data_IF_003808751890
#
_entry.id   IF_003808751890
#
_cell.length_a   1.000
_cell.length_b   1.000
_cell.length_c   1.000
_cell.angle_alpha   90.00
_cell.angle_beta   90.00
_cell.angle_gamma   90.00
#
_symmetry.space_group_name_H-M   'P 1'
#
loop_
_entity.id
_entity.type
_entity.pdbx_description
1 polymer ?
#
# COMPACT_ATOMS: atom_id res chain seq x y z
N UNK A 1 -0.03 18.82 24.89
CA UNK A 1 1.59 17.91 24.45
C UNK A 1 1.13 17.18 22.83
N UNK A 2 2.61 17.35 22.47
CA UNK A 2 2.70 17.42 21.20
C UNK A 2 3.82 16.12 21.18
N UNK A 3 3.43 15.22 19.68
CA UNK A 3 4.05 14.20 19.60
C UNK A 3 4.90 14.58 18.44
N UNK A 4 6.13 15.04 18.22
CA UNK A 4 6.87 15.14 16.88
C UNK A 4 7.14 14.02 15.69
N UNK A 5 7.34 14.04 14.96
CA UNK A 5 7.18 13.24 13.73
C UNK A 5 8.75 12.75 13.73
N UNK A 6 9.69 14.02 13.58
CA UNK A 6 11.14 13.73 13.71
C UNK A 6 11.66 13.27 12.19
N UNK A 7 10.75 12.90 11.26
CA UNK A 7 11.02 12.34 9.86
C UNK A 7 12.49 13.29 9.30
N UNK A 8 12.56 14.74 9.63
CA UNK A 8 13.23 15.46 9.16
C UNK A 8 12.69 16.67 7.78
N UNK A 9 13.03 16.98 6.83
CA UNK A 9 12.70 17.63 5.61
C UNK A 9 12.30 16.76 4.32
N UNK A 10 11.18 16.38 4.42
CA UNK A 10 10.86 16.08 3.09
C UNK A 10 10.97 17.08 2.24
N UNK A 11 11.22 16.67 0.82
CA UNK A 11 11.34 17.59 -0.61
C UNK A 11 10.42 17.03 -1.41
N UNK A 12 10.49 15.88 -2.05
CA UNK A 12 9.68 15.57 -2.94
C UNK A 12 7.79 15.93 -2.46
N UNK A 13 6.98 16.73 -3.25
CA UNK A 13 5.86 16.74 -3.36
C UNK A 13 4.64 15.32 -2.61
N UNK A 14 5.20 14.41 -2.93
CA UNK A 14 4.59 13.05 -2.45
C UNK A 14 5.11 12.81 -0.91
N UNK A 15 4.05 12.89 -0.18
CA UNK A 15 4.91 12.45 1.19
C UNK A 15 4.94 10.58 0.87
N UNK A 16 5.96 10.81 2.21
CA UNK A 16 6.54 9.05 2.26
C UNK A 16 6.83 8.59 3.68
N UNK A 17 8.25 9.65 3.80
CA UNK A 17 8.39 9.39 4.94
C UNK A 17 7.39 10.11 6.08
N UNK A 18 7.14 11.33 5.54
CA UNK A 18 6.24 11.62 6.70
C UNK A 18 5.22 10.49 7.19
N UNK A 19 4.35 9.80 6.37
CA UNK A 19 3.24 9.34 6.18
C UNK A 19 3.57 8.21 7.43
N UNK A 20 4.71 7.34 7.45
CA UNK A 20 5.64 6.11 7.84
C UNK A 20 5.40 6.90 9.27
N UNK A 21 6.14 7.61 9.94
CA UNK A 21 6.39 8.34 10.59
C UNK A 21 5.53 8.31 11.59
N UNK A 22 4.43 8.98 10.35
CA UNK A 22 3.28 9.59 11.38
C UNK A 22 2.20 8.37 11.85
N UNK A 23 2.17 7.04 11.20
CA UNK A 23 1.59 5.91 11.64
C UNK A 23 2.32 5.74 12.61
N UNK A 24 3.67 5.46 12.44
CA UNK A 24 4.81 4.61 13.78
C UNK A 24 4.42 5.39 14.86
N UNK A 25 3.85 6.92 14.67
CA UNK A 25 4.11 7.47 16.14
C UNK A 25 2.74 7.09 16.96
N UNK A 26 1.46 7.20 15.89
CA UNK A 26 0.37 6.29 16.23
C UNK A 26 0.31 5.29 17.16
N UNK A 27 0.93 4.43 16.20
CA UNK A 27 1.44 2.92 16.94
C UNK A 27 2.30 3.29 18.16
N UNK A 28 3.04 3.98 18.64
CA UNK A 28 3.61 4.09 19.70
C UNK A 28 2.92 4.71 20.69
N UNK A 29 2.03 5.50 20.58
CA UNK A 29 1.31 5.78 21.08
C UNK A 29 -0.28 4.98 21.99
N UNK A 30 -0.66 4.21 20.86
CA UNK A 30 -1.34 2.95 20.67
C UNK A 30 -0.70 1.53 21.90
N UNK A 31 0.58 1.70 21.70
CA UNK A 31 1.80 0.42 22.67
C UNK A 31 1.51 0.89 23.83
N UNK A 32 1.92 2.07 24.09
CA UNK A 32 1.74 3.00 25.26
C UNK A 32 0.66 2.67 26.40
N UNK A 33 -0.58 3.54 25.82
CA UNK A 33 -1.88 3.23 26.07
C UNK A 33 -2.44 2.12 26.57
N UNK A 34 -1.85 0.56 25.48
CA UNK A 34 -2.64 -0.54 25.80
C UNK A 34 -2.00 -0.78 26.63
N UNK A 35 -0.43 -0.75 26.92
CA UNK A 35 0.68 -1.96 27.47
C UNK A 35 0.82 -3.12 26.96
N UNK A 36 0.67 -2.40 25.83
CA UNK A 36 1.44 -3.88 24.79
C UNK A 36 2.79 -3.73 24.69
N UNK A 37 3.35 -4.99 25.11
CA UNK A 37 4.42 -5.11 25.18
C UNK A 37 5.17 -5.61 24.02
N UNK A 38 4.15 -6.26 22.96
CA UNK A 38 4.43 -7.18 21.71
C UNK A 38 4.46 -5.90 20.76
N UNK A 39 3.37 -5.07 20.77
CA UNK A 39 3.91 -3.79 20.01
C UNK A 39 4.83 -3.32 19.99
N UNK A 40 4.93 -3.12 21.30
CA UNK A 40 6.54 -2.31 21.43
C UNK A 40 7.45 -2.63 20.88
N UNK A 41 7.64 -3.96 21.33
CA UNK A 41 8.77 -5.21 20.94
C UNK A 41 8.88 -4.13 19.31
N UNK A 42 7.99 -4.74 18.58
CA UNK A 42 7.86 -4.85 16.95
C UNK A 42 8.11 -3.12 16.25
N UNK A 43 7.73 -2.62 17.51
CA UNK A 43 8.01 -0.57 16.77
C UNK A 43 9.74 -0.35 17.08
N UNK A 44 10.36 -1.55 17.61
CA UNK A 44 11.82 -1.17 18.21
C UNK A 44 12.42 -1.81 16.75
N UNK A 45 11.53 -3.02 16.51
CA UNK A 45 12.30 -3.48 15.01
C UNK A 45 11.85 -3.07 13.94
N UNK A 46 11.10 -2.13 13.38
CA UNK A 46 10.67 -1.23 12.99
C UNK A 46 11.68 -0.61 11.89
N UNK A 47 12.59 -0.24 12.52
CA UNK A 47 13.81 0.26 11.02
C UNK A 47 14.38 -0.41 10.64
N UNK A 48 14.51 -1.40 10.90
CA UNK A 48 15.56 -2.89 10.63
C UNK A 48 14.53 -3.01 9.47
N UNK A 49 13.10 -3.53 9.83
CA UNK A 49 12.00 -4.22 8.92
C UNK A 49 12.07 -3.40 7.80
N UNK A 50 11.45 -1.96 7.87
CA UNK A 50 12.25 -0.96 6.58
C UNK A 50 12.91 -0.95 5.88
N UNK A 51 14.19 -0.91 6.36
CA UNK A 51 15.05 -1.27 5.77
C UNK A 51 15.02 -2.77 4.85
N UNK A 52 14.34 -3.66 4.94
CA UNK A 52 14.23 -4.45 4.90
C UNK A 52 13.03 -4.48 3.87
N UNK A 53 12.51 -4.50 3.92
CA UNK A 53 11.04 -4.00 3.00
C UNK A 53 11.48 -2.99 1.83
N UNK A 54 12.23 -1.77 1.63
CA UNK A 54 13.01 -1.22 1.00
C UNK A 54 13.44 -2.24 -0.41
N UNK A 55 14.59 -3.04 0.35
CA UNK A 55 15.01 -4.54 -0.34
C UNK A 55 13.91 -5.28 -1.42
N UNK A 56 12.56 -5.28 -0.78
CA UNK A 56 11.69 -6.21 -1.39
C UNK A 56 11.07 -5.93 -3.03
N UNK A 57 11.50 -6.47 -3.84
CA UNK A 57 11.29 -6.27 -5.48
C UNK A 57 9.74 -6.38 -5.74
N UNK A 58 9.64 -5.24 -6.12
CA UNK A 58 8.11 -5.19 -6.44
C UNK A 58 8.04 -4.55 -7.81
N UNK A 59 9.45 -4.54 -9.00
CA UNK A 59 8.88 -4.63 -10.32
C UNK A 59 8.30 -5.35 -11.22
N UNK A 60 7.84 -6.75 -10.54
CA UNK A 60 6.82 -7.24 -11.49
C UNK A 60 5.79 -6.87 -11.64
N UNK A 61 4.90 -5.91 -10.61
CA UNK A 61 3.60 -5.31 -10.91
C UNK A 61 3.97 -4.09 -12.23
N UNK A 62 5.23 -3.48 -12.42
CA UNK A 62 5.27 -2.74 -13.40
C UNK A 62 4.75 -2.79 -14.92
N UNK A 63 4.92 -4.03 -15.20
CA UNK A 63 4.16 -4.44 -16.75
C UNK A 63 3.03 -4.17 -17.01
N UNK A 64 2.11 -4.55 -15.78
CA UNK A 64 0.75 -4.28 -16.27
C UNK A 64 -0.18 -3.03 -15.69
N UNK A 65 0.83 -2.12 -14.50
CA UNK A 65 0.40 -0.50 -14.57
C UNK A 65 0.87 0.47 -15.35
N UNK A 66 1.89 0.05 -15.88
CA UNK A 66 2.56 0.97 -17.30
C UNK A 66 1.10 1.97 -18.06
N UNK A 67 0.63 0.65 -18.51
CA UNK A 67 -0.39 1.28 -19.39
C UNK A 67 -1.44 1.40 -19.17
N UNK A 68 -1.86 0.73 -17.65
CA UNK A 68 -2.78 1.15 -16.82
C UNK A 68 -3.73 2.46 -16.69
N UNK A 69 -5.05 2.21 -17.10
CA UNK A 69 -5.70 3.90 -16.92
C UNK A 69 -6.39 3.94 -15.51
N UNK A 70 -6.88 2.56 -15.30
CA UNK A 70 -7.31 2.75 -13.74
C UNK A 70 -6.67 1.49 -13.00
N UNK A 71 -6.76 1.42 -11.79
CA UNK A 71 -6.31 0.56 -10.59
C UNK A 71 -7.05 0.43 -9.23
N UNK A 72 -7.43 -0.74 -8.79
CA UNK A 72 -8.20 -0.96 -7.39
C UNK A 72 -7.25 -1.04 -6.78
N UNK A 73 -6.88 -0.80 -5.37
CA UNK A 73 -6.13 -1.56 -4.06
C UNK A 73 -7.11 -1.95 -2.80
N UNK A 74 -6.75 -3.13 -3.01
CA UNK A 74 -7.65 -3.66 -1.96
C UNK A 74 -7.27 -4.16 -0.55
N UNK A 75 -7.63 -3.95 -0.07
CA UNK A 75 -7.46 -3.97 1.54
C UNK A 75 -8.54 -4.52 2.58
N UNK A 76 -8.21 -4.80 3.84
CA UNK A 76 -9.09 -4.81 5.15
C UNK A 76 -8.69 -4.73 6.04
N UNK A 77 -9.78 -3.88 7.11
CA UNK A 77 -9.01 -3.45 8.83
C UNK A 77 -7.83 -2.59 8.32
N UNK A 78 -6.91 -2.30 9.01
CA UNK A 78 -5.58 -1.93 9.11
C UNK A 78 -5.24 -1.14 7.61
N UNK A 79 -4.68 -2.60 6.78
CA UNK A 79 -4.01 -2.46 5.66
C UNK A 79 -5.17 -1.11 4.47
N UNK A 80 -6.14 -1.07 5.04
CA UNK A 80 -7.40 -0.35 4.07
C UNK A 80 -6.53 1.25 4.00
N UNK A 81 -6.02 1.83 5.32
CA UNK A 81 -5.29 2.90 4.83
C UNK A 81 -4.32 3.24 4.04
N UNK A 82 -3.65 1.96 3.91
CA UNK A 82 -2.60 2.25 3.20
C UNK A 82 -3.06 1.91 1.62
N UNK A 83 -3.64 1.09 1.66
CA UNK A 83 -4.69 0.78 -0.12
C UNK A 83 -4.91 2.38 -0.30
N UNK A 84 -5.45 3.58 0.95
CA UNK A 84 -5.74 4.74 0.38
C UNK A 84 -4.80 4.98 -0.09
N UNK A 85 -3.47 5.50 0.56
CA UNK A 85 -2.34 5.87 0.32
C UNK A 85 -1.97 5.60 -0.75
N UNK A 86 -1.59 3.96 -1.07
CA UNK A 86 -1.54 3.84 -2.59
C UNK A 86 -1.64 4.31 -3.81
N UNK A 87 -3.36 3.89 -3.61
CA UNK A 87 -4.06 5.07 -4.42
C UNK A 87 -3.99 6.34 -4.36
N UNK A 88 -3.72 6.91 -3.58
CA UNK A 88 -3.30 8.63 -3.38
C UNK A 88 -1.70 8.50 -4.60
N UNK A 89 -0.89 8.30 -4.14
CA UNK A 89 0.14 8.19 -4.61
C UNK A 89 0.34 7.85 -6.05
N UNK A 90 -0.35 6.70 -6.32
CA UNK A 90 -0.60 6.64 -8.23
C UNK A 90 -1.38 7.71 -8.84
N UNK A 91 -2.02 8.48 -8.51
CA UNK A 91 -3.07 9.31 -8.75
C UNK A 91 -1.95 10.66 -9.23
N UNK A 92 -1.23 10.97 -8.11
CA UNK A 92 -0.41 12.06 -7.54
C UNK A 92 0.88 12.00 -8.71
N UNK A 93 1.52 11.12 -8.54
CA UNK A 93 2.93 10.45 -8.92
C UNK A 93 3.22 9.85 -10.65
N UNK A 94 1.71 9.03 -10.36
CA UNK A 94 1.50 7.90 -12.06
C UNK A 94 1.52 8.99 -12.63
N UNK A 95 -0.33 9.64 -12.59
CA UNK A 95 -1.29 10.41 -13.26
C UNK A 95 -2.18 9.37 -13.77
N UNK A 96 -2.80 8.57 -13.34
CA UNK A 96 -3.77 7.89 -13.79
C UNK A 96 -4.46 7.17 -12.39
N UNK A 97 -6.00 7.06 -12.59
CA UNK A 97 -6.99 6.87 -11.69
C UNK A 97 -6.68 5.29 -10.71
N UNK A 98 -6.91 5.57 -9.58
CA UNK A 98 -6.70 4.55 -8.89
C UNK A 98 -7.55 4.79 -7.26
N UNK A 99 -8.52 3.98 -6.92
CA UNK A 99 -9.17 3.95 -6.21
C UNK A 99 -9.12 2.58 -5.15
N UNK A 100 -9.07 2.84 -3.83
CA UNK A 100 -8.74 1.82 -2.96
C UNK A 100 -9.89 1.63 -2.51
N UNK A 101 -10.21 0.37 -2.24
CA UNK A 101 -11.71 -0.68 -1.72
C UNK A 101 -11.42 -1.30 -0.46
N UNK A 102 -12.34 -1.16 0.49
CA UNK A 102 -12.20 -2.15 1.45
C UNK A 102 -13.11 -3.40 0.62
N UNK A 103 -11.75 -4.81 1.50
CA UNK A 103 -12.36 -6.29 0.94
C UNK A 103 -13.64 -6.04 1.32
N UNK A 104 -14.38 -5.64 1.91
CA UNK A 104 -16.09 -5.92 2.47
C UNK A 104 -17.00 -5.19 1.63
N UNK A 105 -16.27 -4.19 1.05
CA UNK A 105 -17.76 -3.13 0.39
C UNK A 105 -17.50 -3.53 -1.34
N UNK A 106 -16.07 -4.21 -1.64
CA UNK A 106 -16.05 -4.54 -3.26
C UNK A 106 -16.52 -5.10 -4.03
N UNK A 107 -17.30 -6.08 -3.57
CA UNK A 107 -18.28 -6.73 -3.67
C UNK A 107 -19.72 -6.07 -4.39
N UNK A 108 -19.63 -5.25 -4.05
CA UNK A 108 -21.20 -4.69 -3.75
C UNK A 108 -21.08 -3.34 -4.81
N UNK A 109 -20.39 -3.11 -5.49
CA UNK A 109 -20.21 -2.70 -7.08
C UNK A 109 -19.19 -2.20 -7.81
N UNK A 110 -18.13 -2.11 -7.13
CA UNK A 110 -16.41 -1.98 -7.95
C UNK A 110 -16.19 -3.04 -8.66
N UNK A 111 -16.72 -4.10 -7.88
CA UNK A 111 -16.33 -5.60 -8.90
C UNK A 111 -17.19 -5.50 -10.53
N UNK A 112 -18.26 -4.85 -10.33
CA UNK A 112 -19.00 -4.73 -11.63
C UNK A 112 -18.34 -3.88 -12.99
N UNK A 113 -17.28 -3.02 -12.53
CA UNK A 113 -16.19 -2.10 -13.25
C UNK A 113 -15.14 -2.93 -14.04
N UNK A 114 -14.63 -4.34 -13.23
CA UNK A 114 -13.71 -5.11 -13.37
C UNK A 114 -13.49 -6.00 -15.12
N UNK A 115 -12.59 -5.61 -15.87
CA UNK A 115 -12.56 -6.16 -16.91
C UNK A 115 -11.30 -6.80 -17.33
N UNK A 116 -10.98 -7.10 -18.44
CA UNK A 116 -10.47 -7.82 -18.65
C UNK A 116 -9.00 -6.94 -18.94
N UNK A 117 -7.75 -7.47 -18.14
CA UNK A 117 -6.86 -6.73 -17.95
C UNK A 117 -6.66 -5.42 -17.20
N UNK A 118 -7.82 -5.21 -16.37
CA UNK A 118 -8.15 -4.28 -15.07
C UNK A 118 -7.13 -5.01 -13.95
N UNK A 119 -6.05 -4.23 -14.00
CA UNK A 119 -5.09 -4.39 -12.59
C UNK A 119 -5.99 -4.19 -10.98
N UNK A 120 -5.57 -5.26 -10.28
CA UNK A 120 -6.10 -4.83 -8.98
C UNK A 120 -4.73 -5.19 -7.92
N UNK A 121 -4.37 -4.48 -6.86
CA UNK A 121 -3.51 -4.95 -5.79
C UNK A 121 -4.59 -5.39 -4.65
N UNK A 122 -4.49 -6.39 -4.48
CA UNK A 122 -4.57 -7.31 -3.13
C UNK A 122 -3.95 -6.92 -1.62
N UNK A 123 -3.82 -5.95 -0.74
CA UNK A 123 -2.90 -6.13 0.30
C UNK A 123 -3.81 -7.08 1.04
N UNK A 124 -3.17 -8.38 1.74
CA UNK A 124 -3.70 -8.57 2.74
C UNK A 124 -2.59 -8.93 3.79
N UNK A 125 -2.74 -9.06 5.04
CA UNK A 125 -2.05 -9.64 6.64
C UNK A 125 -2.38 -10.82 6.97
N UNK A 126 -1.27 -10.87 8.07
CA UNK A 126 -0.94 -12.37 8.56
C UNK A 126 -2.62 -11.83 9.97
N UNK A 127 -3.38 -11.54 10.34
CA UNK A 127 -5.11 -11.39 10.64
C UNK A 127 -6.05 -11.82 10.24
N UNK A 128 -7.03 -11.63 10.86
CA UNK A 128 -8.34 -12.28 10.73
C UNK A 128 -8.91 -11.91 9.30
N UNK A 129 -8.22 -10.76 8.70
CA UNK A 129 -8.88 -10.29 7.87
C UNK A 129 -8.27 -10.83 6.32
N UNK A 130 -7.17 -11.80 6.46
CA UNK A 130 -6.13 -12.73 5.28
C UNK A 130 -7.54 -13.32 4.26
N UNK A 131 -8.02 -14.00 4.81
CA UNK A 131 -9.02 -14.97 3.97
C UNK A 131 -9.98 -14.35 3.67
N UNK A 132 -10.62 -12.84 3.66
CA UNK A 132 -11.44 -12.41 3.25
C UNK A 132 -10.87 -11.46 1.88
N UNK A 133 -9.73 -10.91 2.07
CA UNK A 133 -8.77 -10.79 0.96
C UNK A 133 -8.68 -11.32 -0.04
N UNK A 134 -7.76 -12.77 0.34
CA UNK A 134 -7.57 -13.95 -0.46
C UNK A 134 -8.94 -14.34 -1.56
N UNK A 135 -9.78 -14.13 -0.53
CA UNK A 135 -10.96 -14.80 -1.55
C UNK A 135 -11.41 -13.69 -2.50
N UNK A 136 -11.26 -12.89 -2.45
CA UNK A 136 -11.36 -11.95 -4.09
C UNK A 136 -10.19 -11.94 -5.07
N UNK A 137 -9.13 -12.65 -4.55
CA UNK A 137 -8.46 -13.11 -5.76
C UNK A 137 -8.66 -13.88 -7.01
N UNK A 138 -9.49 -15.17 -6.61
CA UNK A 138 -9.61 -15.84 -7.85
C UNK A 138 -11.37 -15.28 -7.88
N UNK A 139 -12.15 -14.22 -7.48
CA UNK A 139 -13.56 -13.24 -8.35
C UNK A 139 -12.78 -12.52 -9.02
N UNK A 140 -12.06 -12.28 -9.10
CA UNK A 140 -10.98 -11.16 -9.91
C UNK A 140 -10.54 -11.61 -11.17
N UNK A 141 -9.61 -12.72 -11.04
CA UNK A 141 -9.47 -13.16 -12.16
C UNK A 141 -10.35 -14.21 -12.83
N UNK A 142 -11.16 -14.41 -12.52
CA UNK A 142 -12.49 -14.93 -13.40
C UNK A 142 -13.26 -13.83 -14.15
N UNK A 143 -12.85 -13.22 -14.11
CA UNK A 143 -13.76 -11.64 -14.80
C UNK A 143 -12.17 -11.38 -15.54
N UNK A 144 -11.06 -12.11 -15.63
CA UNK A 144 -10.21 -11.55 -16.60
C UNK A 144 -9.49 -9.94 -15.50
N UNK A 145 -9.32 -9.92 -14.40
CA UNK A 145 -8.57 -8.64 -13.87
C UNK A 145 -7.02 -9.78 -14.16
N UNK A 146 -6.15 -8.49 -13.93
CA UNK A 146 -4.10 -8.46 -13.76
C UNK A 146 -4.87 -8.21 -12.01
N UNK A 147 -4.43 -9.57 -11.21
CA UNK A 147 -4.60 -9.48 -9.36
C UNK A 147 -2.72 -9.33 -9.30
N UNK A 148 -2.87 -8.30 -8.84
CA UNK A 148 -1.32 -8.26 -8.10
C UNK A 148 -1.89 -8.56 -6.39
N UNK A 149 -1.06 -9.56 -5.93
CA UNK A 149 -0.91 -10.07 -4.26
C UNK A 149 0.46 -9.44 -3.28
N UNK A 150 0.34 -8.88 -2.54
CA UNK A 150 0.81 -8.68 -1.61
C UNK A 150 0.16 -9.24 -0.04
N UNK A 151 1.13 -9.89 0.42
CA UNK A 151 0.48 -10.13 2.01
C UNK A 151 1.37 -11.46 2.58
N UNK A 152 1.02 -12.00 3.49
CA UNK A 152 2.17 -12.93 4.29
C UNK A 152 0.88 -14.42 4.31
N UNK A 153 2.04 -15.47 4.03
CA UNK A 153 0.89 -16.55 3.97
C UNK A 153 0.41 -17.08 3.11
N UNK A 154 -0.04 -18.18 2.85
CA UNK A 154 -0.67 -19.79 1.56
C UNK A 154 -1.58 -18.81 0.96
N UNK A 155 -2.73 -18.25 1.27
CA UNK A 155 -4.23 -17.17 0.69
C UNK A 155 -3.38 -16.36 -0.24
N UNK A 156 -2.31 -15.28 0.05
CA UNK A 156 -2.59 -14.12 -0.85
C UNK A 156 -1.26 -15.13 -2.02
N UNK A 157 -0.06 -16.19 -1.63
CA UNK A 157 0.61 -16.39 -2.80
C UNK A 157 -0.46 -17.35 -4.02
N UNK A 158 -1.44 -18.35 -3.75
CA UNK A 158 -2.06 -19.03 -4.37
C UNK A 158 -3.10 -18.85 -5.72
N UNK A 159 -2.72 -17.89 -6.47
CA UNK A 159 -4.04 -17.97 -6.93
C UNK A 159 -2.93 -17.41 -8.94
N UNK A 160 -3.91 -17.43 -9.66
CA UNK A 160 -3.29 -16.76 -11.09
C UNK A 160 -3.22 -15.63 -11.25
N UNK A 161 -1.95 -15.17 -10.74
CA UNK A 161 -1.50 -13.60 -10.78
C UNK A 161 -0.01 -13.26 -10.23
N UNK A 162 0.75 -12.31 -10.25
CA UNK A 162 1.29 -11.73 -9.65
C UNK A 162 1.54 -11.52 -8.23
N UNK A 163 2.74 -12.15 -7.66
CA UNK A 163 3.03 -12.14 -5.98
C UNK A 163 4.15 -11.64 -5.72
N UNK A 164 3.16 -10.67 -5.07
CA UNK A 164 4.35 -9.26 -4.76
C UNK A 164 5.51 -10.35 -3.54
N UNK A 165 6.46 -10.09 -3.15
CA UNK A 165 7.50 -10.70 -1.90
C UNK A 165 6.91 -9.74 -0.28
N UNK A 166 7.03 -9.58 0.91
CA UNK A 166 6.63 -9.31 1.84
C UNK A 166 7.19 -9.85 2.64
N UNK A 167 7.66 -8.76 4.07
CA UNK A 167 8.02 -9.64 4.94
C UNK A 167 6.65 -9.95 5.98
N UNK A 168 7.03 -10.78 7.00
CA UNK A 168 6.27 -11.02 8.19
C UNK A 168 6.99 -10.51 9.25
N UNK A 169 6.24 -9.90 9.69
CA UNK A 169 6.24 -9.21 11.26
C UNK A 169 5.04 -9.12 12.20
N UNK A 170 4.60 -8.04 12.93
CA UNK A 170 3.42 -7.47 14.01
C UNK A 170 2.62 -7.51 13.15
N UNK A 171 0.98 -7.86 12.98
CA UNK A 171 -0.15 -7.76 11.92
C UNK A 171 -0.15 -6.03 11.54
N UNK A 172 -0.38 -5.36 12.77
CA UNK A 172 -0.17 -3.62 13.08
C UNK A 172 0.95 -3.24 12.29
N UNK A 173 2.26 -3.87 11.51
CA UNK A 173 3.37 -3.00 11.17
C UNK A 173 3.09 -3.47 9.59
N UNK A 174 2.81 -4.68 9.22
CA UNK A 174 2.39 -5.27 8.08
C UNK A 174 2.29 -4.23 7.02
N UNK A 175 1.40 -3.17 7.46
CA UNK A 175 0.73 -2.92 6.04
C UNK A 175 1.79 -1.02 6.27
N UNK A 176 2.81 -0.82 7.03
CA UNK A 176 3.83 -0.07 6.76
C UNK A 176 4.69 -0.19 6.18
N UNK A 177 5.19 -1.54 6.72
CA UNK A 177 6.11 -2.57 5.36
C UNK A 177 5.74 -2.54 4.03
N UNK A 178 4.52 -2.28 3.74
CA UNK A 178 3.76 -2.52 2.39
C UNK A 178 3.75 -1.07 1.65
N UNK A 179 4.11 -0.32 2.22
CA UNK A 179 3.93 1.17 2.04
C UNK A 179 5.12 1.36 1.61
N UNK A 180 6.12 0.98 2.50
CA UNK A 180 7.80 1.16 2.48
C UNK A 180 8.00 0.68 0.89
N UNK A 181 7.60 -0.82 0.71
CA UNK A 181 7.75 -1.35 -0.57
C UNK A 181 7.33 -0.73 -1.92
N UNK A 182 5.81 -0.10 -1.65
CA UNK A 182 5.42 0.14 -2.49
C UNK A 182 5.62 1.52 -2.85
N UNK A 183 6.50 2.37 -2.51
CA UNK A 183 6.79 3.64 -2.34
C UNK A 183 7.97 3.51 -3.46
N UNK A 184 8.87 2.41 -3.48
CA UNK A 184 9.58 1.96 -4.49
C UNK A 184 9.48 1.73 -6.02
N UNK A 185 8.25 1.09 -5.84
CA UNK A 185 7.66 0.75 -7.05
C UNK A 185 6.30 2.01 -8.16
N UNK A 186 6.14 3.08 -6.96
CA UNK A 186 5.25 4.06 -7.02
C UNK A 186 6.46 4.99 -7.78
N UNK A 187 7.45 4.92 -7.91
CA UNK A 187 8.43 6.26 -8.35
C UNK A 187 9.13 4.94 -9.47
N UNK A 188 9.27 4.08 -9.40
CA UNK A 188 9.54 3.14 -10.63
C UNK A 188 8.62 3.31 -12.15
N UNK A 189 7.42 3.37 -11.40
CA UNK A 189 6.06 3.51 -12.48
C UNK A 189 6.18 4.86 -12.68
N UNK A 190 6.02 5.23 -11.77
CA UNK A 190 6.12 7.36 -12.59
C UNK A 190 7.12 7.44 -13.34
N UNK A 191 8.20 7.08 -13.32
CA UNK A 191 9.57 7.23 -13.69
C UNK A 191 8.82 6.41 -15.82
N UNK A 192 8.46 5.17 -15.40
CA UNK A 192 8.54 4.24 -16.69
C UNK A 192 7.11 5.13 -17.24
N UNK A 193 6.27 5.81 -16.46
CA UNK A 193 5.59 6.63 -17.32
C UNK A 193 6.06 8.09 -18.17
N UNK A 194 6.83 8.55 -17.94
CA UNK A 194 7.75 9.32 -17.98
C UNK A 194 6.90 10.84 -17.08
N UNK A 195 6.60 10.62 -16.42
CA UNK A 195 7.05 11.72 -15.14
C UNK A 195 7.77 11.94 -14.32
N UNK A 196 7.90 13.22 -13.73
CA UNK A 196 8.25 13.30 -12.56
C UNK A 196 7.57 12.95 -10.87
N UNK A 197 8.09 12.35 -10.15
CA UNK A 197 7.76 11.88 -8.89
C UNK A 197 7.77 12.79 -7.99
N UNK A 198 8.94 13.62 -7.95
CA UNK A 198 9.20 14.63 -7.13
C UNK A 198 8.78 15.94 -7.75
N UNK A 199 8.05 16.21 -7.98
CA UNK A 199 7.57 17.29 -8.74
C UNK A 199 6.26 17.13 -9.74
N UNK A 200 4.96 16.41 -8.88
CA UNK A 200 4.08 16.05 -9.84
C UNK A 200 3.01 17.30 -10.74
N UNK A 201 2.62 17.26 -12.00
CA UNK A 201 2.17 18.26 -12.40
C UNK A 201 0.90 18.83 -11.96
N UNK A 202 0.65 20.11 -11.34
CA UNK A 202 -0.50 20.97 -10.30
C UNK A 202 -0.43 20.09 -9.25
N UNK A 203 0.66 19.70 -8.41
CA UNK A 203 0.39 19.64 -7.20
C UNK A 203 1.54 20.71 -6.50
N UNK A 204 0.94 21.20 -5.18
CA UNK A 204 2.04 21.85 -4.58
C UNK A 204 2.11 20.92 -3.34
N UNK A 205 3.46 20.84 -2.78
CA UNK A 205 4.06 20.19 -1.85
C UNK A 205 3.10 20.90 -0.25
N UNK A 206 2.82 22.12 0.01
CA UNK A 206 2.39 22.49 1.17
C UNK A 206 0.82 23.18 0.52
N UNK A 207 -0.10 22.97 0.59
CA UNK A 207 -1.25 23.20 0.05
C UNK A 207 -1.66 24.46 1.42
N UNK A 208 -1.29 25.78 1.05
CA UNK A 208 -2.29 26.84 1.94
C UNK A 208 -3.43 26.65 1.57
N UNK A 209 -4.09 25.90 2.12
CA UNK A 209 -5.93 26.54 2.37
C UNK A 209 -5.45 28.19 2.60
N UNK A 210 -6.27 29.08 2.19
CA UNK A 210 -6.29 30.13 2.42
C UNK A 210 -8.01 30.38 3.63
#
# INVERSE_FOLDING_TARGET
MLLPLCAGPERSVAATKSYITSIAGILDLIAAWSEDADLTAALNALPNLLAQAWQLDWTPALEPLREARSLFVVARGPAFGVAQEMALKIKETCGFHAEAFSAAEVRHGPMAIVENGFPVILLGQDDESNESVAALAPMFAERGATVIGAGVGPSIGNFPGITLPTLTAHPMLQPVLAAQSFYRLANALSVARGRDPDSPPHLAKVTRTL
#
